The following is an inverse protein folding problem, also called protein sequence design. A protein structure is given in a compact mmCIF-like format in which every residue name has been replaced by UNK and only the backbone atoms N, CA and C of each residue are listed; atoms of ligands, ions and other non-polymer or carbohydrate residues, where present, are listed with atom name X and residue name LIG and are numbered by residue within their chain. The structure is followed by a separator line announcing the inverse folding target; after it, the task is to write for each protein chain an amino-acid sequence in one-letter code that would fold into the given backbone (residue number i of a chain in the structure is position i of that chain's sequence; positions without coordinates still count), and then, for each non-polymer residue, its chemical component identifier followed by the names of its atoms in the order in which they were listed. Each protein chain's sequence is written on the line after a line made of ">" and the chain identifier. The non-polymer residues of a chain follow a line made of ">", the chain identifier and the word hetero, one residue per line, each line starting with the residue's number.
data_IF_326774868852
#
_entry.id   IF_326774868852
#
_cell.length_a   1.000
_cell.length_b   1.000
_cell.length_c   1.000
_cell.angle_alpha   90.00
_cell.angle_beta   90.00
_cell.angle_gamma   90.00
#
_symmetry.space_group_name_H-M   'P 1'
#
loop_
_entity.id
_entity.type
_entity.pdbx_description
1 polymer ?
#
# COMPACT_ATOMS: atom_id res chain seq x y z
N UNK A 1 -0.25 16.74 21.34
CA UNK A 1 -1.38 15.47 20.60
C UNK A 1 -0.37 14.72 20.72
N UNK A 2 -0.52 13.49 21.80
CA UNK A 2 0.43 12.21 21.94
C UNK A 2 -0.98 11.11 21.35
N UNK A 3 0.28 10.39 20.28
CA UNK A 3 -0.21 8.68 20.25
C UNK A 3 -0.55 8.09 21.56
N UNK A 4 -1.62 7.78 21.84
CA UNK A 4 -1.68 6.85 22.88
C UNK A 4 -2.59 5.28 22.41
N UNK A 5 -2.72 5.26 21.32
CA UNK A 5 -3.14 4.28 20.52
C UNK A 5 -2.74 3.49 19.68
N UNK A 6 -2.40 1.95 19.13
CA UNK A 6 -1.97 1.52 17.52
C UNK A 6 -3.05 0.41 17.76
N UNK A 7 -3.85 -0.03 17.36
CA UNK A 7 -4.65 -1.27 16.76
C UNK A 7 -4.20 -1.36 14.95
N UNK A 8 -4.70 -2.74 15.00
CA UNK A 8 -4.46 -3.17 13.70
C UNK A 8 -5.69 -3.82 13.36
N UNK A 9 -6.16 -4.00 11.89
CA UNK A 9 -6.95 -5.13 11.32
C UNK A 9 -6.99 -5.36 10.14
N UNK A 10 -7.20 -6.94 10.12
CA UNK A 10 -6.86 -7.71 9.11
C UNK A 10 -7.81 -7.83 8.12
N UNK A 11 -7.70 -7.28 7.08
CA UNK A 11 -8.72 -7.70 5.83
C UNK A 11 -8.84 -8.14 4.89
N UNK A 12 -9.74 -9.55 4.57
CA UNK A 12 -9.78 -10.07 3.43
C UNK A 12 -10.45 -9.91 2.45
N UNK A 13 -10.49 -9.59 1.09
CA UNK A 13 -12.05 -9.43 0.49
C UNK A 13 -11.74 -9.78 -0.85
N UNK A 14 -12.50 -10.48 -1.17
CA UNK A 14 -12.59 -11.37 -2.38
C UNK A 14 -13.10 -10.57 -3.75
N UNK A 15 -11.68 -10.36 -4.76
CA UNK A 15 -11.98 -10.18 -5.60
C UNK A 15 -13.39 -10.80 -6.65
N UNK A 16 -14.06 -9.51 -7.12
CA UNK A 16 -14.58 -10.42 -8.16
C UNK A 16 -14.35 -10.48 -9.75
N UNK A 17 -13.34 -10.36 -10.28
CA UNK A 17 -12.08 -11.07 -11.43
C UNK A 17 -11.20 -11.61 -10.76
N UNK A 18 -10.46 -12.58 -10.89
CA UNK A 18 -9.33 -13.03 -9.73
C UNK A 18 -8.15 -12.20 -11.10
N UNK A 19 -7.36 -11.47 -10.39
CA UNK A 19 -6.00 -10.94 -11.21
C UNK A 19 -4.55 -11.59 -11.49
N UNK A 20 -4.67 -12.15 -12.54
CA UNK A 20 -3.39 -13.03 -12.92
C UNK A 20 -1.82 -12.11 -12.32
N UNK A 21 -1.08 -12.63 -12.41
CA UNK A 21 0.29 -12.47 -12.58
C UNK A 21 1.10 -13.27 -13.17
N UNK A 22 2.70 -13.04 -13.36
CA UNK A 22 3.26 -13.61 -13.91
C UNK A 22 4.03 -15.49 -13.09
N UNK A 23 3.71 -15.35 -12.05
CA UNK A 23 4.03 -16.56 -10.91
C UNK A 23 2.49 -16.58 -10.23
N UNK A 24 1.62 -15.98 -9.85
CA UNK A 24 0.25 -16.36 -9.16
C UNK A 24 -0.98 -15.72 -9.93
N UNK A 25 -2.04 -16.25 -9.21
CA UNK A 25 -3.27 -15.70 -9.40
C UNK A 25 -4.01 -15.46 -8.16
N UNK A 26 -4.16 -13.62 -8.10
CA UNK A 26 -4.71 -13.54 -6.71
C UNK A 26 -6.23 -13.34 -7.24
N UNK A 27 -6.90 -14.32 -5.55
CA UNK A 27 -8.32 -14.11 -5.60
C UNK A 27 -9.37 -13.35 -4.98
N UNK A 28 -8.20 -12.81 -3.55
CA UNK A 28 -8.88 -11.66 -2.75
C UNK A 28 -7.37 -10.62 -2.67
N UNK A 29 -7.72 -9.33 -2.09
CA UNK A 29 -7.21 -8.48 -1.57
C UNK A 29 -7.19 -8.69 -0.05
N UNK A 30 -5.61 -8.63 0.29
CA UNK A 30 -5.73 -8.82 1.95
C UNK A 30 -4.58 -7.51 2.34
N UNK A 31 -4.94 -7.33 3.04
CA UNK A 31 -4.49 -5.94 4.19
C UNK A 31 -4.38 -6.21 5.32
N UNK A 32 -3.55 -5.35 6.05
CA UNK A 32 -3.61 -4.76 7.45
C UNK A 32 -4.06 -3.34 7.49
N UNK A 33 -5.21 -3.12 8.06
CA UNK A 33 -5.50 -1.48 8.31
C UNK A 33 -5.03 -0.78 10.02
N UNK A 34 -4.44 0.10 9.69
CA UNK A 34 -3.38 0.30 10.78
C UNK A 34 -4.07 1.99 11.35
N UNK A 35 -4.66 2.01 12.70
CA UNK A 35 -5.31 2.98 13.32
C UNK A 35 -4.15 3.58 14.53
N UNK A 36 -3.53 4.96 14.79
CA UNK A 36 -3.35 5.34 15.50
C UNK A 36 -3.96 6.24 15.93
N UNK A 37 -4.68 6.19 17.62
CA UNK A 37 -5.59 7.04 18.15
C UNK A 37 -4.45 7.96 19.16
N UNK A 38 -5.49 9.19 19.54
CA UNK A 38 -4.26 10.34 19.65
C UNK A 38 -5.17 10.38 21.52
N UNK A 39 -4.33 11.23 21.97
CA UNK A 39 -5.27 11.57 23.54
C UNK A 39 -6.18 13.13 22.84
N UNK A 40 -6.04 13.51 21.97
CA UNK A 40 -6.93 14.97 21.56
C UNK A 40 -8.39 14.06 20.70
N UNK A 41 -8.60 12.74 20.25
CA UNK A 41 -9.53 11.98 19.98
C UNK A 41 -9.07 11.79 18.34
N UNK A 42 -8.05 12.26 17.81
CA UNK A 42 -7.95 12.35 15.99
C UNK A 42 -7.39 10.70 16.00
N UNK A 43 -7.75 10.09 14.99
CA UNK A 43 -7.54 8.94 14.49
C UNK A 43 -6.68 9.62 13.17
N UNK A 44 -5.44 8.95 13.32
CA UNK A 44 -4.61 8.49 11.75
C UNK A 44 -4.93 7.07 11.10
N UNK A 45 -4.82 6.68 9.59
CA UNK A 45 -5.22 5.85 9.29
C UNK A 45 -3.88 5.49 8.09
N UNK A 46 -3.74 4.22 7.63
CA UNK A 46 -2.99 3.23 7.16
C UNK A 46 -3.36 2.09 6.69
N UNK A 47 -2.64 1.46 5.46
CA UNK A 47 -2.66 0.15 4.94
C UNK A 47 -1.80 -0.68 4.37
N UNK A 48 -1.34 -1.47 4.87
CA UNK A 48 -0.36 -2.25 4.09
C UNK A 48 -1.28 -3.38 3.74
N UNK A 49 -0.70 -4.13 2.75
CA UNK A 49 -0.85 -5.10 1.72
C UNK A 49 -0.17 -6.58 1.19
N UNK A 50 -0.36 -7.71 1.29
CA UNK A 50 0.24 -8.09 0.64
C UNK A 50 -0.69 -9.42 -0.26
N UNK A 51 -0.14 -10.66 -1.15
CA UNK A 51 -0.83 -10.88 -2.80
C UNK A 51 -1.46 -12.11 -1.76
N UNK A 52 -0.51 -12.94 -0.33
CA UNK A 52 -1.03 -13.44 0.22
C UNK A 52 -1.46 -13.93 1.71
N UNK A 53 -3.11 -14.27 1.47
CA UNK A 53 -3.49 -14.26 2.98
C UNK A 53 -2.44 -14.51 4.07
N UNK A 54 -2.14 -15.73 3.99
CA UNK A 54 -1.26 -16.33 4.76
C UNK A 54 0.08 -15.69 5.72
N UNK A 55 0.29 -14.33 4.99
CA UNK A 55 1.46 -13.42 5.81
C UNK A 55 0.77 -12.09 6.11
N UNK A 56 -0.85 -12.28 6.39
CA UNK A 56 -1.30 -11.32 6.94
C UNK A 56 -0.66 -11.01 8.51
N UNK A 57 -0.41 -12.03 9.45
CA UNK A 57 -0.34 -12.50 10.68
C UNK A 57 1.14 -11.83 10.87
N UNK A 58 2.05 -12.13 10.05
CA UNK A 58 3.28 -11.39 9.59
C UNK A 58 3.43 -10.29 9.31
N UNK A 59 2.40 -9.79 8.93
CA UNK A 59 2.82 -8.00 8.96
C UNK A 59 2.09 -7.53 9.98
N UNK A 60 1.07 -7.76 10.43
CA UNK A 60 0.06 -7.62 11.64
C UNK A 60 1.53 -7.69 13.16
N UNK A 61 1.95 -8.78 12.98
CA UNK A 61 3.00 -8.85 14.10
C UNK A 61 4.43 -7.81 14.13
N UNK A 62 4.45 -7.39 12.78
CA UNK A 62 5.61 -6.32 12.60
C UNK A 62 5.19 -5.23 12.93
N UNK A 63 3.77 -4.73 12.76
CA UNK A 63 3.30 -3.42 13.19
C UNK A 63 3.66 -3.78 15.02
N UNK A 64 3.07 -4.15 15.25
CA UNK A 64 3.14 -4.53 17.24
C UNK A 64 4.07 -4.26 17.49
N UNK A 65 5.57 -5.39 16.78
CA UNK A 65 6.80 -5.03 17.49
C UNK A 65 7.21 -3.29 17.60
N UNK A 66 6.45 -3.11 16.55
CA UNK A 66 7.01 -1.50 16.35
C UNK A 66 6.06 -0.53 17.55
N UNK A 67 5.47 -0.82 18.24
CA UNK A 67 4.70 -0.27 19.20
C UNK A 67 4.89 0.79 20.07
N UNK A 68 6.16 0.58 20.73
CA UNK A 68 6.72 1.26 21.64
C UNK A 68 7.39 1.95 20.92
N UNK A 69 7.76 1.89 19.34
CA UNK A 69 7.92 2.92 19.03
C UNK A 69 7.75 4.22 18.98
N UNK A 70 6.16 3.98 18.84
CA UNK A 70 5.10 5.22 18.36
C UNK A 70 4.03 5.45 19.54
N UNK A 71 3.89 4.90 20.56
CA UNK A 71 3.05 5.27 21.72
C UNK A 71 3.76 6.46 22.66
N UNK A 72 2.97 7.36 23.12
CA UNK A 72 3.59 8.49 23.53
C UNK A 72 4.40 9.55 22.88
N UNK A 73 4.49 9.36 21.01
CA UNK A 73 5.20 10.47 20.52
C UNK A 73 4.04 11.49 20.34
N UNK A 74 4.31 12.83 20.08
CA UNK A 74 3.98 13.48 19.21
C UNK A 74 3.81 12.74 17.62
N UNK A 75 3.06 12.88 17.02
CA UNK A 75 2.71 12.61 15.27
C UNK A 75 3.75 13.23 14.38
N UNK A 76 3.88 14.73 14.69
CA UNK A 76 5.32 15.89 13.98
C UNK A 76 6.54 15.42 14.38
N UNK A 77 7.05 14.02 15.53
CA UNK A 77 8.17 13.63 16.42
C UNK A 77 8.16 12.40 14.79
N UNK A 78 8.41 12.55 13.80
CA UNK A 78 8.40 11.07 12.50
C UNK A 78 10.11 10.50 12.47
N UNK A 79 10.97 11.77 12.43
CA UNK A 79 12.20 11.76 12.54
C UNK A 79 13.21 10.85 13.81
N UNK A 80 12.33 11.39 14.93
CA UNK A 80 12.60 10.05 16.15
C UNK A 80 12.17 9.43 15.80
N UNK A 81 10.59 8.93 15.30
CA UNK A 81 10.02 7.06 15.31
C UNK A 81 10.59 6.43 14.45
N UNK A 82 11.38 7.16 13.07
CA UNK A 82 12.19 6.26 12.31
C UNK A 82 13.74 5.76 13.07
N UNK A 83 14.05 6.48 13.84
CA UNK A 83 15.67 6.40 14.51
C UNK A 83 15.77 5.81 15.33
N UNK A 84 14.13 5.31 16.15
CA UNK A 84 13.90 4.47 17.47
C UNK A 84 13.54 2.98 16.41
N UNK A 85 12.52 2.83 15.32
CA UNK A 85 12.38 1.88 15.04
C UNK A 85 13.48 1.29 13.98
N UNK A 86 14.26 2.49 13.22
CA UNK A 86 15.81 1.45 12.46
C UNK A 86 16.46 0.48 13.59
N UNK A 87 16.76 1.24 14.75
CA UNK A 87 17.72 0.53 15.62
C UNK A 87 16.24 -0.81 15.88
N UNK A 88 15.43 -0.74 16.04
CA UNK A 88 14.74 -1.94 16.48
C UNK A 88 14.20 -3.08 15.64
N UNK A 89 14.24 -2.51 14.49
CA UNK A 89 14.99 -3.64 12.78
C UNK A 89 16.43 -4.24 12.78
N UNK A 90 17.31 -3.66 13.26
CA UNK A 90 18.68 -3.81 12.58
C UNK A 90 18.90 -5.02 12.95
N UNK A 91 18.38 -5.85 13.41
CA UNK A 91 18.74 -7.52 13.63
C UNK A 91 18.02 -8.53 12.40
N UNK A 92 16.53 -8.16 12.43
CA UNK A 92 16.16 -8.65 11.35
C UNK A 92 15.81 -8.39 9.76
N UNK A 93 16.95 -6.73 9.64
CA UNK A 93 16.81 -6.45 8.56
C UNK A 93 16.39 -5.05 7.95
N UNK A 94 16.60 -4.23 7.12
CA UNK A 94 15.83 -3.32 6.79
C UNK A 94 14.91 -3.23 5.75
N UNK A 95 14.90 -4.33 5.24
CA UNK A 95 13.97 -5.14 3.86
C UNK A 95 12.74 -5.60 4.06
N UNK A 96 11.80 -5.71 2.99
CA UNK A 96 10.48 -6.59 3.00
C UNK A 96 10.00 -6.29 4.54
N UNK A 97 9.35 -7.16 5.10
CA UNK A 97 8.08 -6.97 5.97
C UNK A 97 8.98 -6.24 7.44
N UNK A 98 9.86 -5.49 7.60
CA UNK A 98 10.46 -4.89 8.76
C UNK A 98 10.50 -3.60 8.42
N UNK A 99 10.69 -2.94 6.96
CA UNK A 99 10.47 -1.56 6.57
C UNK A 99 9.35 -1.56 6.04
N UNK A 100 7.92 -2.35 5.82
CA UNK A 100 6.87 -2.26 6.04
C UNK A 100 6.21 -2.28 6.68
N UNK A 101 6.69 -2.59 7.89
CA UNK A 101 5.95 -2.28 9.39
C UNK A 101 6.57 -0.75 9.93
N UNK A 102 7.81 -0.28 9.62
CA UNK A 102 7.96 1.53 9.65
C UNK A 102 6.91 1.51 8.52
N UNK A 103 6.71 1.68 7.25
CA UNK A 103 5.44 2.40 6.33
C UNK A 103 4.23 2.26 6.92
N UNK A 104 3.87 1.44 7.93
CA UNK A 104 2.44 0.98 8.11
C UNK A 104 2.21 2.15 9.43
N UNK A 105 3.05 2.37 10.33
CA UNK A 105 2.98 3.24 10.78
C UNK A 105 3.31 4.92 10.74
N UNK A 106 4.34 4.93 10.09
CA UNK A 106 4.74 6.23 9.55
C UNK A 106 3.38 6.77 8.60
N UNK A 107 3.11 5.76 7.82
CA UNK A 107 1.83 6.78 6.71
C UNK A 107 0.57 6.95 7.71
N UNK A 108 0.15 6.32 8.99
CA UNK A 108 -0.94 6.80 9.85
C UNK A 108 -0.28 7.85 10.59
N UNK A 109 0.86 8.14 10.87
CA UNK A 109 1.40 9.70 11.39
C UNK A 109 1.16 10.74 10.69
N UNK A 110 1.54 10.57 9.26
CA UNK A 110 1.53 11.58 8.12
C UNK A 110 -0.57 11.90 7.76
N UNK A 111 -1.37 10.65 7.79
CA UNK A 111 -2.84 11.25 8.00
C UNK A 111 -2.91 11.89 9.38
N UNK A 112 -2.38 11.50 10.66
CA UNK A 112 -2.59 12.31 11.71
C UNK A 112 -2.19 13.68 11.17
N UNK A 113 -1.07 13.86 11.15
CA UNK A 113 -0.51 15.39 11.00
C UNK A 113 -1.34 16.51 9.84
N UNK A 114 -2.17 15.83 8.63
CA UNK A 114 -2.75 16.40 7.71
C UNK A 114 -3.63 16.70 8.36
N UNK A 115 -4.90 15.19 9.20
CA UNK A 115 -5.86 16.07 9.90
C UNK A 115 -5.58 17.13 10.82
N UNK A 116 -4.61 16.84 11.84
CA UNK A 116 -4.45 18.26 12.29
C UNK A 116 -4.03 19.33 11.72
N UNK A 117 -3.68 19.47 10.78
CA UNK A 117 -3.17 21.03 10.25
C UNK A 117 -4.46 21.45 9.37
N UNK A 118 -5.47 20.73 9.35
CA UNK A 118 -6.62 20.50 8.19
C UNK A 118 -6.32 20.56 6.88
N UNK A 119 -5.44 19.87 6.35
CA UNK A 119 -4.62 19.94 4.70
C UNK A 119 -4.63 18.20 4.29
N UNK A 120 -4.64 18.03 2.94
CA UNK A 120 -4.60 17.09 2.88
C UNK A 120 -2.55 16.61 2.43
N UNK A 121 -2.31 15.63 2.81
CA UNK A 121 -1.07 15.30 2.49
C UNK A 121 -0.38 15.94 1.08
N UNK A 122 -1.05 15.70 0.01
CA UNK A 122 -0.43 16.20 -1.36
C UNK A 122 0.38 17.87 -0.52
N UNK A 123 -0.97 18.63 -0.31
CA UNK A 123 -0.69 19.90 0.34
C UNK A 123 0.89 20.20 1.03
N UNK A 124 0.57 19.39 2.37
CA UNK A 124 2.05 18.81 3.17
C UNK A 124 3.04 18.90 2.27
N UNK A 125 2.90 17.61 1.19
CA UNK A 125 4.08 17.77 0.39
C UNK A 125 4.63 18.94 -0.69
N UNK A 126 3.92 19.99 -0.83
CA UNK A 126 4.21 20.95 -1.54
C UNK A 126 3.56 20.67 -2.87
N UNK A 127 2.11 20.30 -2.71
CA UNK A 127 1.55 19.99 -4.43
C UNK A 127 1.90 21.01 -5.08
N UNK A 128 2.00 20.47 -6.39
CA UNK A 128 2.20 21.51 -7.65
C UNK A 128 1.21 21.31 -8.53
N UNK A 129 -0.13 20.25 -8.45
CA UNK A 129 -0.80 20.56 -9.52
C UNK A 129 -2.16 19.58 -8.67
N UNK A 130 -3.34 19.63 -9.35
CA UNK A 130 -4.63 18.99 -8.68
C UNK A 130 -4.81 17.61 -9.07
N UNK A 131 -4.30 17.80 -9.99
CA UNK A 131 -4.12 16.11 -10.84
C UNK A 131 -2.87 15.63 -11.24
N UNK A 132 -2.72 14.11 -11.57
CA UNK A 132 -1.99 13.55 -12.11
C UNK A 132 -2.60 12.68 -13.18
N UNK A 133 -1.87 11.80 -13.88
CA UNK A 133 -2.05 11.04 -15.32
C UNK A 133 -1.92 9.98 -13.88
N UNK A 134 -2.93 8.98 -14.23
CA UNK A 134 -3.20 8.02 -14.15
C UNK A 134 -2.82 6.73 -15.19
N UNK A 135 -2.67 5.40 -15.07
CA UNK A 135 -2.99 4.52 -15.94
C UNK A 135 -3.19 2.73 -15.72
N UNK A 136 -3.72 2.36 -16.11
CA UNK A 136 -4.77 0.91 -15.86
C UNK A 136 -3.69 0.27 -15.94
N UNK A 137 -3.21 -0.69 -14.57
CA UNK A 137 -2.29 -1.66 -14.85
C UNK A 137 -3.13 -3.35 -14.27
N UNK A 138 -4.20 -2.69 -13.80
CA UNK A 138 -4.73 -4.58 -13.48
C UNK A 138 -5.63 -5.16 -14.95
N UNK A 139 -4.45 -5.96 -15.47
CA UNK A 139 -4.85 -7.10 -16.54
C UNK A 139 -3.72 -6.75 -17.44
N UNK A 140 -3.89 -7.03 -18.98
CA UNK A 140 -3.34 -7.24 -20.17
C UNK A 140 -2.38 -8.24 -20.20
N UNK A 141 -2.97 -9.72 -19.58
CA UNK A 141 -1.56 -10.45 -19.41
C UNK A 141 -1.18 -11.07 -20.60
N UNK A 142 -0.04 -11.20 -21.96
CA UNK A 142 -0.11 -12.24 -22.38
C UNK A 142 -0.19 -13.38 -22.51
N UNK A 143 -0.23 -13.69 -21.54
CA UNK A 143 -1.04 -15.61 -21.28
C UNK A 143 -2.16 -15.41 -21.77
N UNK A 144 -3.10 -14.22 -22.14
CA UNK A 144 -4.56 -14.51 -22.34
C UNK A 144 -4.68 -14.23 -24.12
N UNK A 145 -5.48 -14.69 -24.73
CA UNK A 145 -5.85 -14.26 -26.04
C UNK A 145 -5.66 -12.57 -26.41
N UNK A 146 -5.73 -12.38 -27.43
CA UNK A 146 -5.62 -11.20 -28.56
C UNK A 146 -6.96 -10.68 -28.18
N UNK A 147 -8.29 -11.08 -28.51
CA UNK A 147 -9.70 -10.45 -28.39
C UNK A 147 -9.79 -10.77 -27.09
N UNK A 148 -9.39 -11.44 -25.96
CA UNK A 148 -9.78 -10.75 -24.79
C UNK A 148 -8.70 -9.54 -24.01
N UNK A 149 -7.54 -9.09 -24.58
CA UNK A 149 -6.41 -8.35 -24.17
C UNK A 149 -6.90 -7.22 -24.99
N UNK A 150 -7.64 -6.97 -26.08
CA UNK A 150 -8.75 -5.96 -26.95
C UNK A 150 -9.47 -5.26 -25.82
N UNK A 151 -10.57 -6.60 -25.66
CA UNK A 151 -12.11 -6.51 -24.50
C UNK A 151 -11.26 -5.62 -23.47
N UNK A 152 -10.41 -6.01 -22.80
CA UNK A 152 -9.79 -5.57 -21.36
C UNK A 152 -9.20 -3.97 -22.00
N UNK A 153 -8.55 -3.74 -23.03
CA UNK A 153 -7.99 -2.31 -23.49
C UNK A 153 -9.35 -1.23 -23.58
N UNK A 154 -9.56 -1.61 -24.58
CA UNK A 154 -11.37 -1.29 -24.51
C UNK A 154 -11.92 -0.86 -23.18
N UNK A 155 -12.16 -1.53 -22.48
CA UNK A 155 -12.26 -1.24 -21.30
C UNK A 155 -11.60 -0.59 -20.02
N UNK A 156 -10.39 -0.52 -20.58
CA UNK A 156 -9.63 0.80 -19.61
C UNK A 156 -9.64 2.19 -20.22
N UNK A 157 -10.36 2.26 -22.30
CA UNK A 157 -10.50 3.01 -22.51
C UNK A 157 -11.67 3.84 -21.79
N UNK A 158 -12.76 2.79 -21.92
CA UNK A 158 -13.84 3.13 -21.85
C UNK A 158 -14.19 3.39 -20.62
N UNK A 159 -13.60 3.72 -19.31
CA UNK A 159 -13.18 3.70 -18.08
C UNK A 159 -12.66 5.09 -17.95
N UNK A 160 -12.12 6.13 -19.23
CA UNK A 160 -11.37 7.11 -19.36
C UNK A 160 -10.12 7.12 -19.03
N UNK A 161 -9.42 5.89 -18.72
CA UNK A 161 -7.40 5.88 -18.76
C UNK A 161 -6.80 5.91 -20.15
N UNK A 162 -6.17 6.71 -20.08
CA UNK A 162 -5.54 7.36 -21.18
C UNK A 162 -4.33 6.86 -21.26
N UNK A 163 -3.67 5.70 -20.09
CA UNK A 163 -2.69 5.02 -20.60
C UNK A 163 -2.89 3.40 -20.09
N UNK A 164 -2.32 2.77 -20.18
CA UNK A 164 -2.63 1.31 -19.74
C UNK A 164 -1.17 0.56 -20.08
N UNK A 165 -1.19 -0.95 -19.33
CA UNK A 165 0.24 -1.56 -19.12
C UNK A 165 -0.04 -2.78 -19.25
N UNK A 166 0.68 -3.09 -20.76
CA UNK A 166 0.75 -4.36 -21.15
C UNK A 166 2.21 -5.27 -20.60
N UNK A 167 1.89 -6.71 -20.01
CA UNK A 167 2.78 -6.79 -19.60
C UNK A 167 3.08 -8.52 -20.09
N UNK A 168 4.66 -9.12 -20.39
CA UNK A 168 5.28 -9.35 -21.20
C UNK A 168 5.68 -10.50 -21.13
N UNK A 169 5.37 -10.97 -19.14
CA UNK A 169 6.26 -11.91 -18.96
C UNK A 169 5.01 -13.42 -19.00
N UNK A 170 5.76 -14.34 -19.21
CA UNK A 170 5.16 -16.28 -19.63
C UNK A 170 5.18 -17.09 -20.71
N UNK A 171 5.43 -16.17 -22.12
CA UNK A 171 5.48 -17.01 -23.04
C UNK A 171 7.00 -16.60 -23.62
N UNK A 172 7.43 -17.65 -24.94
CA UNK A 172 8.12 -17.15 -25.57
C UNK A 172 7.72 -15.89 -26.81
N UNK A 173 8.33 -14.89 -27.35
CA UNK A 173 8.60 -13.97 -27.82
C UNK A 173 8.52 -14.21 -28.99
N UNK A 174 7.55 -14.78 -29.49
CA UNK A 174 8.09 -15.49 -30.90
C UNK A 174 6.93 -15.00 -32.22
N UNK A 175 6.16 -14.38 -31.41
CA UNK A 175 4.80 -14.03 -32.35
C UNK A 175 4.44 -12.28 -32.53
N UNK A 176 5.17 -11.71 -32.38
CA UNK A 176 5.56 -10.34 -32.40
C UNK A 176 6.33 -9.99 -33.65
N UNK A 177 5.98 -10.29 -34.59
CA UNK A 177 6.65 -9.52 -36.36
C UNK A 177 5.58 -8.63 -36.27
N UNK A 178 6.55 -7.36 -36.17
CA UNK A 178 6.60 -5.97 -36.37
C UNK A 178 6.57 -5.89 -38.36
#
# INVERSE_FOLDING_TARGET
>A
MKITDLTTTAVSLPLAEPLGNATATIHQFSCIVIDLVTDEGLRGENLIFTIRPEQLKLLDSMVHVLRDAVIGRDPDDTGAFWQDAWRRINFIGFTGVSIMGISAIDGAMWDLRAKRAGLSISRMLGRCRETIPAYASGGLWLTQDIPSLVRQAEGFVAAGFKAMKLRLAGGSISTCRV
#
